data_IF_450039610980
#
_entry.id   IF_450039610980
#
_cell.length_a   1.000
_cell.length_b   1.000
_cell.length_c   1.000
_cell.angle_alpha   90.00
_cell.angle_beta   90.00
_cell.angle_gamma   90.00
#
_symmetry.space_group_name_H-M   'P 1'
#
loop_
_entity.id
_entity.type
_entity.pdbx_description
1 polymer ?
#
# COMPACT_ATOMS: atom_id res chain seq x y z
N UNK A 1 -3.16 -0.23 -22.60
CA UNK A 1 -1.59 -0.57 -22.48
C UNK A 1 -1.84 -0.49 -20.52
N UNK A 2 -1.36 -1.94 -19.97
CA UNK A 2 -1.22 -1.87 -18.40
C UNK A 2 0.04 -1.24 -17.86
N UNK A 3 -0.42 -0.35 -17.09
CA UNK A 3 0.53 0.45 -16.18
C UNK A 3 1.97 -0.10 -15.84
N UNK A 4 2.50 0.23 -15.83
CA UNK A 4 3.89 -0.06 -15.02
C UNK A 4 4.01 -0.05 -13.60
N UNK A 5 4.49 -0.89 -13.16
CA UNK A 5 4.22 -1.21 -11.26
C UNK A 5 5.37 -1.21 -11.12
N UNK A 6 5.73 -0.23 -10.53
CA UNK A 6 7.59 -0.12 -9.92
C UNK A 6 7.65 -0.27 -8.74
N UNK A 7 8.64 -1.17 -8.31
CA UNK A 7 8.87 -0.74 -6.53
C UNK A 7 8.75 0.36 -5.99
N UNK A 8 8.67 0.90 -5.12
CA UNK A 8 9.10 2.01 -3.83
C UNK A 8 10.54 1.92 -3.61
N UNK A 9 10.49 3.56 -3.42
CA UNK A 9 12.23 3.67 -3.07
C UNK A 9 12.40 2.88 -2.01
N UNK A 10 11.41 2.70 -0.85
CA UNK A 10 11.24 1.95 0.64
C UNK A 10 10.32 1.43 0.59
N UNK A 11 10.43 0.16 0.51
CA UNK A 11 9.60 -1.20 0.54
C UNK A 11 9.35 -1.39 1.81
N UNK A 12 9.96 -0.68 2.79
CA UNK A 12 8.99 -1.31 4.23
C UNK A 12 8.05 -0.11 4.73
N UNK A 13 7.72 0.83 3.54
CA UNK A 13 6.80 1.58 4.22
C UNK A 13 5.98 2.34 2.77
N UNK A 14 4.83 2.92 3.29
CA UNK A 14 3.95 3.23 2.11
C UNK A 14 3.71 5.06 2.35
N UNK A 15 4.32 5.15 0.83
CA UNK A 15 3.87 7.21 0.98
C UNK A 15 2.71 6.91 0.21
N UNK A 16 1.45 7.04 0.92
CA UNK A 16 0.00 7.74 0.11
C UNK A 16 -0.10 9.04 -0.72
N UNK A 17 1.13 9.68 -0.61
CA UNK A 17 1.47 10.94 -1.51
C UNK A 17 1.60 10.78 -3.19
N UNK A 18 2.12 9.50 -3.35
CA UNK A 18 2.52 9.01 -4.67
C UNK A 18 1.47 7.74 -5.32
N UNK A 19 1.24 8.52 -6.54
CA UNK A 19 -0.41 7.61 -7.01
C UNK A 19 0.16 6.18 -7.32
N UNK A 20 1.75 6.14 -7.97
CA UNK A 20 2.27 4.99 -8.21
C UNK A 20 2.76 4.50 -7.18
N UNK A 21 2.90 4.91 -5.99
CA UNK A 21 2.89 3.54 -4.87
C UNK A 21 1.67 3.04 -3.92
N UNK A 22 0.87 4.11 -4.07
CA UNK A 22 -0.91 3.58 -4.08
C UNK A 22 -1.00 2.66 -4.94
N UNK A 23 -0.55 2.31 -6.16
CA UNK A 23 -1.59 1.38 -6.76
C UNK A 23 -0.86 0.09 -6.86
N UNK A 24 0.49 0.26 -6.69
CA UNK A 24 1.51 -0.73 -6.94
C UNK A 24 1.04 -1.54 -5.19
N UNK A 25 1.35 -0.63 -3.96
CA UNK A 25 0.43 -1.62 -2.63
C UNK A 25 -1.10 -2.01 -2.75
N UNK A 26 -1.95 -1.30 -3.31
CA UNK A 26 -3.14 -1.90 -3.16
C UNK A 26 -3.40 -2.93 -4.07
N UNK A 27 -2.27 -3.33 -5.42
CA UNK A 27 -2.33 -4.72 -6.15
C UNK A 27 -1.74 -5.73 -5.57
N UNK A 28 -0.53 -4.96 -4.85
CA UNK A 28 0.52 -5.91 -3.91
C UNK A 28 -0.20 -6.57 -2.81
N UNK A 29 -1.36 -6.04 -1.94
CA UNK A 29 -1.66 -6.28 -1.04
C UNK A 29 -3.21 -6.72 -1.17
N UNK A 30 -3.45 -6.94 -2.73
CA UNK A 30 -5.07 -7.11 -2.93
C UNK A 30 -6.36 -6.24 -2.05
N UNK A 31 -6.51 -5.08 -2.18
CA UNK A 31 -6.91 -4.52 -1.70
C UNK A 31 -7.38 -2.75 -2.16
N UNK A 32 -8.55 -2.12 -1.79
CA UNK A 32 -8.73 -1.03 -2.42
C UNK A 32 -7.73 0.44 -1.87
N UNK A 33 -8.01 1.83 -2.80
CA UNK A 33 -7.36 2.38 -1.68
C UNK A 33 -7.83 2.95 -0.79
N UNK A 34 -9.07 3.31 -0.67
CA UNK A 34 -9.65 3.81 0.69
C UNK A 34 -9.32 2.62 1.68
N UNK A 35 -9.30 0.99 1.69
CA UNK A 35 -9.19 0.08 2.27
C UNK A 35 -7.42 0.50 3.25
N UNK A 36 -6.81 0.79 2.15
CA UNK A 36 -5.48 1.17 2.16
C UNK A 36 -5.15 2.26 3.14
N UNK A 37 -5.58 3.12 2.58
CA UNK A 37 -5.64 4.75 3.70
C UNK A 37 -6.14 4.44 5.59
N UNK A 38 -7.21 3.71 5.33
CA UNK A 38 -7.55 3.44 6.86
C UNK A 38 -6.78 2.46 7.16
N UNK A 39 -6.27 1.59 6.49
CA UNK A 39 -5.02 0.93 7.69
C UNK A 39 -4.10 1.50 7.97
N UNK A 40 -3.36 2.68 7.40
CA UNK A 40 -2.00 3.47 7.16
C UNK A 40 -2.96 4.21 8.68
N UNK A 41 -4.28 4.55 8.82
CA UNK A 41 -4.44 5.39 9.80
C UNK A 41 -4.53 4.43 11.13
N UNK A 42 -4.81 3.55 10.81
CA UNK A 42 -5.04 2.41 12.19
C UNK A 42 -3.57 2.10 12.47
N UNK A 43 -3.18 1.57 11.79
CA UNK A 43 -1.51 0.65 12.25
C UNK A 43 -0.29 1.12 11.47
N UNK A 44 -0.30 2.75 11.09
CA UNK A 44 0.75 3.47 10.71
C UNK A 44 1.13 3.08 9.16
N UNK A 45 2.07 3.22 8.74
CA UNK A 45 2.43 2.86 7.14
C UNK A 45 3.67 1.96 7.02
N UNK A 46 4.02 0.71 7.95
CA UNK A 46 5.19 0.08 7.89
C UNK A 46 4.16 -1.01 7.38
N UNK A 47 4.87 -1.82 6.50
CA UNK A 47 4.50 -2.80 5.54
C UNK A 47 4.12 -3.98 5.90
N UNK A 48 4.89 -4.14 6.96
CA UNK A 48 4.63 -5.65 8.34
C UNK A 48 3.49 -5.46 8.76
N UNK A 49 3.29 -4.57 9.41
CA UNK A 49 1.86 -3.85 10.22
C UNK A 49 0.74 -4.02 8.97
N UNK A 50 0.93 -3.35 7.80
CA UNK A 50 -0.15 -3.13 7.01
C UNK A 50 -0.69 -4.96 6.36
N UNK A 51 0.23 -5.69 6.12
CA UNK A 51 0.06 -6.66 5.70
C UNK A 51 -0.92 -7.87 7.12
N UNK A 52 -0.77 -7.64 7.93
CA UNK A 52 -0.88 -8.32 9.38
C UNK A 52 -2.71 -7.95 9.38
N UNK A 53 -2.80 -6.40 8.99
CA UNK A 53 -3.78 -5.74 9.34
C UNK A 53 -5.00 -6.17 8.41
N UNK A 54 -4.51 -6.24 7.10
CA UNK A 54 -5.64 -6.06 5.72
C UNK A 54 -6.11 -7.33 5.62
N UNK A 55 -4.83 -8.56 5.76
CA UNK A 55 -5.11 -9.88 5.72
C UNK A 55 -5.92 -10.62 6.51
N UNK A 56 -6.29 -9.49 7.86
CA UNK A 56 -7.34 -10.53 8.67
C UNK A 56 -9.08 -10.71 7.63
#
# INVERSE_FOLDING_TARGET
>A
MLPVLRPPADPTRINLQSTVEVNYWCQNLNCTETRLRNAVLVVGALVADLRVYISR
#
